data_IF_061112892880
#
_entry.id   IF_061112892880
#
_cell.length_a   1.000
_cell.length_b   1.000
_cell.length_c   1.000
_cell.angle_alpha   90.00
_cell.angle_beta   90.00
_cell.angle_gamma   90.00
#
_symmetry.space_group_name_H-M   'P 1'
#
loop_
_entity.id
_entity.type
_entity.pdbx_description
1 polymer ?
#
# COMPACT_ATOMS: atom_id res chain seq x y z
N UNK A 1 -0.12 21.91 1.75
CA UNK A 1 -0.25 20.54 1.31
C UNK A 1 -1.24 20.41 1.49
N UNK A 2 -1.82 19.26 0.36
CA UNK A 2 -3.13 18.29 0.90
C UNK A 2 -3.20 17.46 2.56
N UNK A 3 -4.22 17.36 3.31
CA UNK A 3 -4.39 16.23 3.68
C UNK A 3 -4.51 15.25 3.67
N UNK A 4 -3.80 14.05 3.90
CA UNK A 4 -4.12 12.41 3.39
C UNK A 4 -4.92 11.66 4.48
N UNK A 5 -5.70 10.88 3.80
CA UNK A 5 -6.44 10.47 4.91
C UNK A 5 -6.36 8.56 4.00
N UNK A 6 -5.43 7.89 5.47
CA UNK A 6 -5.73 6.98 4.96
C UNK A 6 -7.25 5.85 5.46
N UNK A 7 -7.48 5.13 4.70
CA UNK A 7 -8.85 4.33 4.30
C UNK A 7 -8.88 2.86 4.44
N UNK A 8 -9.46 1.79 5.07
CA UNK A 8 -9.13 0.28 4.70
C UNK A 8 -8.87 0.02 3.20
N UNK A 9 -8.77 -0.79 2.93
CA UNK A 9 -8.36 -1.63 1.26
C UNK A 9 -9.83 -1.83 0.82
N UNK A 10 -10.21 -1.26 -0.21
CA UNK A 10 -11.61 -1.29 -0.75
C UNK A 10 -12.28 -0.08 -1.13
N UNK A 11 -12.29 0.27 -2.78
CA UNK A 11 -12.76 1.56 -3.08
C UNK A 11 -14.16 2.70 -2.39
N UNK A 12 -14.81 1.51 -2.07
CA UNK A 12 -16.04 1.75 -0.99
C UNK A 12 -15.95 2.87 -0.29
N UNK A 13 -14.44 2.56 0.56
CA UNK A 13 -14.44 3.58 1.35
C UNK A 13 -13.82 4.86 1.11
N UNK A 14 -13.34 5.28 0.20
CA UNK A 14 -12.58 5.97 -0.67
C UNK A 14 -14.21 6.43 -1.18
N UNK A 15 -14.67 6.16 -1.63
CA UNK A 15 -15.88 6.66 -2.27
C UNK A 15 -16.57 7.20 -1.49
N UNK A 16 -16.73 6.60 -0.25
CA UNK A 16 -17.55 6.90 0.71
C UNK A 16 -16.80 8.54 1.69
N UNK A 17 -15.79 8.17 1.83
CA UNK A 17 -14.94 9.55 2.21
C UNK A 17 -15.23 10.90 0.77
N UNK A 18 -14.81 10.42 -0.30
CA UNK A 18 -15.16 11.46 -1.65
C UNK A 18 -16.52 11.89 -1.51
N UNK A 19 -18.00 11.29 -0.82
CA UNK A 19 -18.89 12.01 -0.69
C UNK A 19 -19.25 12.69 -0.02
N UNK A 20 -18.50 12.85 1.37
CA UNK A 20 -18.58 13.77 2.21
C UNK A 20 -18.24 15.52 1.73
N UNK A 21 -17.67 15.09 0.41
CA UNK A 21 -17.08 16.57 0.15
C UNK A 21 -15.62 16.98 0.65
N UNK A 22 -14.99 17.78 -0.04
CA UNK A 22 -13.28 18.74 0.75
C UNK A 22 -12.72 17.39 0.08
N UNK A 23 -12.79 16.18 -1.15
CA UNK A 23 -11.71 15.86 -1.17
C UNK A 23 -11.50 15.79 -2.67
N UNK A 24 -10.37 15.88 -3.00
CA UNK A 24 -10.03 16.03 -4.61
C UNK A 24 -10.03 15.16 -5.49
N UNK A 25 -9.01 14.01 -4.48
CA UNK A 25 -8.86 12.66 -5.06
C UNK A 25 -8.76 11.81 -4.45
N UNK A 26 -8.90 10.35 -4.90
CA UNK A 26 -8.93 9.20 -4.23
C UNK A 26 -8.27 8.28 -5.04
N UNK A 27 -7.48 7.46 -4.55
CA UNK A 27 -6.30 6.29 -4.85
C UNK A 27 -5.95 4.88 -4.28
N UNK A 28 -6.15 4.02 -4.86
CA UNK A 28 -5.73 2.67 -4.26
C UNK A 28 -4.14 2.34 -5.10
N UNK A 29 -3.24 1.59 -4.13
CA UNK A 29 -2.37 1.53 -4.37
C UNK A 29 -1.37 0.50 -6.18
N UNK A 30 -3.05 -0.46 -6.40
CA UNK A 30 -3.08 -0.98 -7.32
C UNK A 30 -3.44 -0.24 -8.76
N UNK A 31 -3.11 1.20 -8.59
CA UNK A 31 -3.72 1.92 -9.83
C UNK A 31 -5.05 2.49 -9.93
N UNK A 32 -5.90 2.32 -8.74
CA UNK A 32 -7.51 2.80 -8.82
C UNK A 32 -7.29 3.98 -8.49
N UNK A 33 -8.06 5.31 -9.73
CA UNK A 33 -8.30 6.33 -9.33
C UNK A 33 -9.60 7.37 -9.53
N UNK A 34 -10.13 8.36 -8.37
CA UNK A 34 -11.37 8.63 -8.64
C UNK A 34 -11.20 9.76 -7.98
N UNK A 35 -11.54 10.60 -9.59
CA UNK A 35 -11.22 12.26 -9.08
C UNK A 35 -12.79 12.90 -8.37
N UNK A 36 -12.58 13.38 -7.45
CA UNK A 36 -14.05 14.08 -7.02
C UNK A 36 -15.15 15.02 -7.83
N UNK A 37 -14.11 16.01 -8.90
CA UNK A 37 -14.82 16.71 -9.44
C UNK A 37 -15.39 16.27 -10.83
N UNK A 38 -15.09 14.87 -11.19
CA UNK A 38 -16.14 14.01 -12.06
C UNK A 38 -16.97 12.81 -11.04
N UNK A 39 -16.85 12.28 -10.46
CA UNK A 39 -17.16 11.55 -9.63
C UNK A 39 -16.54 10.31 -8.49
N UNK A 40 -17.52 10.23 -7.48
CA UNK A 40 -16.90 9.34 -6.59
C UNK A 40 -16.80 7.78 -6.42
N UNK A 41 -16.11 7.86 -7.68
CA UNK A 41 -15.64 6.32 -8.03
C UNK A 41 -14.12 6.15 -9.10
N UNK A 42 -13.60 5.08 -8.91
CA UNK A 42 -12.87 5.19 -10.20
C UNK A 42 -13.41 5.38 -11.35
N UNK A 43 -12.36 5.80 -12.25
CA UNK A 43 -12.56 6.42 -13.62
C UNK A 43 -11.38 5.72 -14.22
N UNK A 44 -10.83 4.59 -14.57
CA UNK A 44 -9.77 4.53 -15.31
C UNK A 44 -9.67 5.10 -16.63
N UNK A 45 -10.69 4.94 -17.53
CA UNK A 45 -10.40 5.78 -18.96
C UNK A 45 -10.24 7.60 -18.70
N UNK A 46 -10.91 8.02 -17.68
CA UNK A 46 -10.67 9.01 -17.53
C UNK A 46 -8.93 9.87 -16.60
N UNK A 47 -9.17 8.59 -15.76
CA UNK A 47 -7.25 9.11 -15.42
C UNK A 47 -6.09 8.66 -16.75
N UNK A 48 -6.90 7.94 -17.44
CA UNK A 48 -5.83 7.64 -19.26
C UNK A 48 -5.71 8.72 -19.82
N UNK A 49 -6.89 9.62 -19.89
CA UNK A 49 -7.05 10.76 -20.77
C UNK A 49 -6.28 12.22 -20.15
N UNK A 50 -5.96 11.96 -18.41
CA UNK A 50 -5.63 12.72 -17.76
C UNK A 50 -4.24 12.94 -18.09
N UNK A 51 -3.41 11.61 -17.95
CA UNK A 51 -2.00 11.50 -18.12
C UNK A 51 -1.82 11.64 -19.40
N UNK A 52 -2.81 11.24 -20.58
CA UNK A 52 -2.10 11.43 -22.20
C UNK A 52 -2.35 13.34 -22.19
N UNK A 53 -3.16 14.13 -21.58
CA UNK A 53 -3.06 15.50 -21.33
C UNK A 53 -2.04 15.66 -20.35
N UNK A 54 -1.30 15.48 -19.65
CA UNK A 54 -0.21 15.70 -19.12
C UNK A 54 0.87 15.52 -19.78
N UNK A 55 1.13 14.52 -21.01
CA UNK A 55 2.41 14.19 -21.36
C UNK A 55 2.27 15.08 -22.88
N UNK A 56 1.05 15.60 -23.29
CA UNK A 56 0.79 16.52 -24.47
C UNK A 56 1.40 18.00 -23.83
N UNK A 57 0.80 18.16 -22.53
CA UNK A 57 0.92 19.68 -21.87
C UNK A 57 2.33 19.92 -21.96
N UNK A 58 3.35 19.28 -21.52
CA UNK A 58 4.53 18.79 -20.73
C UNK A 58 5.35 18.76 -21.71
N UNK A 59 5.04 17.98 -23.10
CA UNK A 59 6.08 17.75 -24.11
C UNK A 59 6.84 16.45 -23.87
N UNK A 60 7.13 15.38 -22.42
CA UNK A 60 7.62 15.01 -22.23
C UNK A 60 7.32 13.45 -21.77
N UNK A 61 7.32 12.11 -22.07
CA UNK A 61 6.92 10.93 -21.93
C UNK A 61 6.76 10.77 -20.40
N UNK A 62 5.85 9.73 -20.15
CA UNK A 62 5.53 9.56 -18.77
C UNK A 62 6.52 9.17 -17.97
N UNK A 63 7.73 8.19 -18.86
CA UNK A 63 8.68 7.51 -18.00
C UNK A 63 9.19 9.37 -17.20
N UNK A 64 9.80 10.35 -17.98
CA UNK A 64 10.81 11.21 -17.68
C UNK A 64 9.47 11.82 -16.59
N UNK A 65 8.51 12.25 -16.76
CA UNK A 65 7.61 12.36 -15.58
C UNK A 65 7.56 12.16 -14.02
N UNK A 66 7.58 10.36 -14.37
CA UNK A 66 8.02 10.04 -13.20
C UNK A 66 9.24 9.95 -12.73
N UNK A 67 10.64 10.09 -13.34
CA UNK A 67 12.02 10.69 -13.26
C UNK A 67 11.76 12.04 -12.57
N UNK A 68 11.12 12.79 -13.05
CA UNK A 68 10.78 14.01 -12.32
C UNK A 68 10.31 14.10 -10.78
N UNK A 69 9.44 13.51 -10.93
CA UNK A 69 8.38 13.36 -9.53
C UNK A 69 10.15 12.72 -8.53
N UNK A 70 10.24 11.50 -8.70
CA UNK A 70 11.41 10.62 -8.07
C UNK A 70 12.65 11.56 -7.47
N UNK A 71 12.87 12.37 -8.32
CA UNK A 71 14.32 13.40 -8.22
C UNK A 71 13.60 15.01 -7.42
N UNK A 72 12.10 14.51 -7.21
CA UNK A 72 11.46 16.12 -6.17
C UNK A 72 11.47 15.27 -4.78
N UNK A 73 10.81 14.22 -4.87
CA UNK A 73 10.32 13.34 -3.35
C UNK A 73 11.45 12.87 -3.17
N UNK A 74 11.79 11.85 -3.94
CA UNK A 74 13.41 10.63 -3.44
C UNK A 74 12.38 9.64 -4.13
N UNK A 75 13.27 8.86 -4.66
CA UNK A 75 13.36 7.02 -5.01
C UNK A 75 13.13 6.44 -4.03
N UNK A 76 11.73 5.59 -4.05
CA UNK A 76 11.39 4.87 -3.51
C UNK A 76 10.86 3.22 -4.52
N UNK A 77 11.08 1.89 -3.62
CA UNK A 77 10.95 0.71 -4.00
C UNK A 77 10.07 -0.39 -3.75
N UNK A 78 8.87 -0.06 -4.09
CA UNK A 78 7.24 -0.98 -3.84
C UNK A 78 7.54 -1.97 -4.37
N UNK A 79 6.74 -2.71 -3.96
CA UNK A 79 6.51 -4.69 -3.95
C UNK A 79 5.72 -5.30 -3.44
N UNK A 80 5.42 -6.50 -3.96
CA UNK A 80 4.05 -7.12 -3.23
C UNK A 80 4.85 -8.51 -3.21
N UNK A 81 4.14 -9.28 -2.51
CA UNK A 81 4.24 -10.79 -2.60
C UNK A 81 2.85 -11.32 -2.29
N UNK A 82 2.11 -12.47 -2.94
CA UNK A 82 1.07 -13.20 -2.50
C UNK A 82 1.95 -14.06 -2.07
N UNK A 83 1.11 -14.74 -0.10
CA UNK A 83 1.29 -15.80 -0.49
C UNK A 83 -0.15 -16.81 0.22
N UNK A 84 0.02 -18.28 -1.20
CA UNK A 84 -0.88 -19.32 -0.72
C UNK A 84 -0.21 -19.66 0.44
N UNK A 85 -1.27 -19.82 1.75
CA UNK A 85 -1.49 -20.76 2.89
C UNK A 85 -2.54 -22.16 2.92
N UNK A 86 -2.32 -23.17 3.94
CA UNK A 86 -3.52 -23.74 3.74
C UNK A 86 -4.48 -22.84 4.82
N UNK A 87 -6.14 -23.60 4.12
CA UNK A 87 -6.97 -22.99 4.67
C UNK A 87 -7.08 -22.70 6.38
N UNK A 88 -6.28 -23.66 7.13
CA UNK A 88 -6.41 -23.48 8.69
C UNK A 88 -5.10 -22.36 8.90
N UNK A 89 -4.51 -22.12 8.53
CA UNK A 89 -2.96 -21.38 8.75
C UNK A 89 -3.44 -20.10 8.34
N UNK A 90 -4.24 -19.51 7.18
CA UNK A 90 -4.75 -18.50 6.91
C UNK A 90 -5.59 -17.76 7.89
N UNK A 91 -6.60 -18.87 8.69
CA UNK A 91 -7.93 -18.72 9.64
C UNK A 91 -6.61 -18.04 10.84
N UNK A 92 -6.44 -18.78 11.27
CA UNK A 92 -4.82 -18.71 12.30
C UNK A 92 -4.67 -17.59 12.61
N UNK A 93 -3.64 -16.99 11.42
CA UNK A 93 -3.41 -15.93 10.92
C UNK A 93 -4.22 -14.87 11.12
N UNK A 94 -5.27 -14.55 10.44
CA UNK A 94 -6.57 -13.74 10.70
C UNK A 94 -6.36 -13.51 12.54
N UNK A 95 -6.56 -14.27 13.15
CA UNK A 95 -7.21 -14.28 14.33
C UNK A 95 -5.48 -13.87 14.93
N UNK A 96 -4.93 -14.13 14.76
CA UNK A 96 -3.73 -14.02 15.52
C UNK A 96 -3.16 -12.45 15.20
N UNK A 97 -3.11 -12.07 14.04
CA UNK A 97 -2.70 -10.84 13.27
C UNK A 97 -2.80 -9.42 14.38
N UNK A 98 -4.04 -9.59 14.89
CA UNK A 98 -4.55 -8.46 15.54
C UNK A 98 -3.66 -8.21 16.92
N UNK A 99 -2.88 -9.00 17.13
CA UNK A 99 -2.53 -8.86 18.72
C UNK A 99 -0.93 -8.69 18.13
N UNK A 100 -0.40 -9.36 16.91
CA UNK A 100 0.97 -9.18 16.56
C UNK A 100 1.35 -7.53 16.57
N UNK A 101 2.22 -7.12 17.57
CA UNK A 101 3.18 -6.08 17.85
C UNK A 101 4.84 -6.52 17.92
N UNK A 102 5.07 -6.56 16.66
CA UNK A 102 6.45 -6.98 16.92
C UNK A 102 7.97 -5.77 17.19
N UNK A 103 8.78 -5.43 18.03
CA UNK A 103 9.29 -5.06 18.65
C UNK A 103 10.47 -4.37 17.83
N UNK A 104 10.65 -5.26 16.90
CA UNK A 104 11.78 -4.78 15.73
C UNK A 104 11.29 -6.12 14.48
N UNK A 105 11.82 -5.33 13.37
CA UNK A 105 11.35 -6.32 12.35
C UNK A 105 12.67 -5.79 11.10
N UNK A 106 12.91 -6.47 10.75
CA UNK A 106 14.84 -6.47 9.74
C UNK A 106 15.28 -5.41 10.66
N UNK A 107 15.69 -5.54 11.87
CA UNK A 107 16.64 -4.41 12.75
C UNK A 107 16.09 -3.24 12.80
N UNK A 108 14.71 -2.83 12.13
CA UNK A 108 13.96 -1.49 12.47
C UNK A 108 12.98 -1.57 13.48
N UNK A 109 12.67 -0.86 14.49
CA UNK A 109 11.83 -0.78 15.70
C UNK A 109 10.80 0.23 14.91
N UNK A 110 9.67 -0.51 14.58
CA UNK A 110 8.22 -0.03 14.04
C UNK A 110 8.03 1.46 14.92
N UNK A 111 7.54 2.71 14.14
CA UNK A 111 7.53 4.02 14.91
C UNK A 111 5.95 3.71 14.92
N UNK A 112 5.37 3.30 14.17
CA UNK A 112 3.75 3.38 14.59
C UNK A 112 3.23 1.54 13.97
N UNK A 113 2.04 0.89 15.03
CA UNK A 113 1.67 -0.47 14.30
C UNK A 113 -0.05 0.23 13.93
N UNK A 114 -0.57 -0.81 12.87
CA UNK A 114 -1.99 -0.16 12.96
C UNK A 114 -2.33 -1.72 12.03
N UNK A 115 -3.88 -2.01 12.85
CA UNK A 115 -4.67 -3.26 12.37
C UNK A 115 -5.80 -2.93 11.93
N UNK A 116 -5.82 -1.82 11.23
CA UNK A 116 -6.97 -1.32 10.62
C UNK A 116 -7.04 -1.80 9.56
N UNK A 117 -6.26 -2.65 8.45
CA UNK A 117 -6.97 -3.91 7.06
C UNK A 117 -5.41 -4.74 7.72
N UNK A 118 -5.12 -5.73 8.62
CA UNK A 118 -3.97 -6.40 8.55
C UNK A 118 -3.02 -6.11 9.70
N UNK A 119 -1.72 -6.18 9.36
CA UNK A 119 -0.17 -5.57 10.03
C UNK A 119 0.29 -4.59 9.81
N UNK A 120 -0.01 -3.46 10.13
CA UNK A 120 1.12 -2.60 9.27
C UNK A 120 1.84 -1.77 10.25
N UNK A 121 3.23 -2.55 9.92
CA UNK A 121 4.74 -1.59 10.34
C UNK A 121 4.62 -0.32 10.07
N UNK A 122 5.02 0.97 10.33
CA UNK A 122 5.58 2.08 9.57
C UNK A 122 7.06 2.55 10.16
N UNK A 123 7.97 2.80 9.59
CA UNK A 123 9.43 3.22 10.13
C UNK A 123 9.63 4.49 10.29
N UNK A 124 10.66 5.13 11.51
CA UNK A 124 11.10 6.25 11.15
C UNK A 124 11.39 7.35 9.87
N UNK A 125 12.22 5.94 8.91
CA UNK A 125 12.46 6.78 7.66
C UNK A 125 11.54 6.82 6.72
N UNK A 126 10.14 6.45 6.78
CA UNK A 126 9.17 6.07 5.51
C UNK A 126 8.99 4.96 5.20
N UNK A 127 9.75 3.81 5.37
CA UNK A 127 9.84 2.72 4.23
C UNK A 127 8.96 2.29 5.34
N UNK A 128 8.07 0.83 4.95
CA UNK A 128 6.83 0.04 5.96
C UNK A 128 6.95 -1.08 5.39
N UNK A 129 6.12 -1.83 6.23
CA UNK A 129 5.83 -3.36 5.65
C UNK A 129 3.91 -3.32 6.24
N UNK A 130 3.50 -4.07 5.04
CA UNK A 130 2.13 -4.94 5.49
C UNK A 130 1.84 -6.36 5.30
N UNK A 131 1.33 -6.78 6.15
CA UNK A 131 0.77 -8.23 6.01
C UNK A 131 -0.90 -8.07 6.67
N UNK A 132 -1.46 -8.52 4.85
CA UNK A 132 -2.75 -8.86 5.05
C UNK A 132 -3.21 -9.65 4.50
N UNK A 133 -3.71 -10.59 5.34
CA UNK A 133 -4.76 -11.97 4.96
C UNK A 133 -5.94 -11.41 4.19
N UNK A 134 -6.16 -12.38 2.93
CA UNK A 134 -7.66 -12.09 2.23
C UNK A 134 -8.49 -12.28 3.00
N UNK A 135 -9.82 -12.02 3.17
CA UNK A 135 -11.46 -12.04 3.81
C UNK A 135 -11.61 -13.32 3.09
N UNK A 136 -11.54 -13.83 1.38
CA UNK A 136 -11.99 -14.72 0.99
C UNK A 136 -11.64 -15.42 0.64
N UNK A 137 -10.15 -15.52 0.62
CA UNK A 137 -9.21 -16.79 0.03
C UNK A 137 -8.10 -17.24 0.90
N UNK A 138 -7.64 -18.37 0.60
CA UNK A 138 -6.46 -18.81 1.88
C UNK A 138 -5.10 -17.81 1.15
N UNK A 139 -5.39 -16.52 0.81
CA UNK A 139 -3.65 -15.94 0.43
C UNK A 139 -3.54 -14.64 1.81
N UNK A 140 -2.61 -14.67 1.53
CA UNK A 140 -2.03 -13.64 2.42
C UNK A 140 -1.25 -12.46 1.54
N UNK A 141 -1.52 -11.32 1.56
CA UNK A 141 -0.57 -10.49 0.71
C UNK A 141 -0.09 -9.51 1.51
N UNK A 142 1.28 -9.63 1.25
CA UNK A 142 2.45 -8.95 1.77
C UNK A 142 3.07 -7.75 1.20
N UNK A 143 3.05 -6.77 1.55
CA UNK A 143 3.66 -5.53 0.81
C UNK A 143 4.71 -4.41 1.17
N UNK A 144 5.37 -4.28 0.76
CA UNK A 144 6.31 -3.40 1.50
C UNK A 144 7.00 -2.34 0.47
N UNK A 145 7.65 -1.05 1.09
CA UNK A 145 8.05 -0.38 0.17
C UNK A 145 9.63 -0.01 1.48
N UNK A 146 10.57 0.39 0.41
CA UNK A 146 12.19 0.83 0.72
C UNK A 146 12.65 1.52 -0.05
N UNK A 147 14.07 2.02 0.47
CA UNK A 147 14.18 2.99 -0.39
C UNK A 147 15.45 1.90 -2.06
N UNK A 148 15.67 0.69 -1.53
CA UNK A 148 16.35 -0.29 -2.43
C UNK A 148 15.60 -1.58 -2.67
N UNK A 149 15.78 -2.05 -3.95
CA UNK A 149 15.59 -3.51 -4.14
C UNK A 149 15.64 -4.35 -3.11
N UNK A 150 16.53 -4.27 -2.40
CA UNK A 150 17.43 -4.94 -1.53
C UNK A 150 16.59 -4.97 -0.10
N UNK A 151 16.38 -3.65 0.46
CA UNK A 151 15.72 -3.67 1.39
C UNK A 151 14.09 -3.79 1.27
N UNK A 152 13.31 -3.51 0.29
CA UNK A 152 12.03 -3.99 -0.19
C UNK A 152 11.91 -5.42 -0.02
N UNK A 153 12.58 -6.17 -0.33
CA UNK A 153 12.69 -8.27 -0.34
C UNK A 153 13.59 -7.90 0.84
N UNK A 154 13.99 -7.75 1.50
CA UNK A 154 13.91 -7.74 2.97
C UNK A 154 12.84 -7.91 4.27
N UNK A 155 12.23 -6.78 3.54
CA UNK A 155 10.55 -6.54 4.43
C UNK A 155 9.90 -7.59 3.90
N UNK A 156 9.42 -7.48 2.33
CA UNK A 156 9.18 -9.11 2.05
C UNK A 156 9.42 -10.35 2.98
N UNK A 157 10.20 -10.58 2.88
CA UNK A 157 10.49 -12.00 3.36
C UNK A 157 10.58 -12.13 5.15
N UNK A 158 10.98 -10.82 5.38
CA UNK A 158 10.67 -10.87 6.82
C UNK A 158 8.82 -10.93 7.03
N UNK A 159 8.09 -10.15 6.10
CA UNK A 159 6.53 -10.40 6.13
C UNK A 159 6.23 -11.85 5.73
N UNK A 160 6.92 -11.96 4.87
CA UNK A 160 6.19 -13.69 4.29
C UNK A 160 6.32 -14.66 5.58
N UNK A 161 7.80 -14.82 6.18
CA UNK A 161 8.05 -15.66 7.55
C UNK A 161 6.96 -15.23 8.46
N UNK A 162 6.79 -14.19 8.99
CA UNK A 162 5.66 -13.40 10.25
C UNK A 162 4.13 -14.22 9.81
N UNK A 163 4.21 -14.21 8.36
CA UNK A 163 3.11 -14.60 7.90
C UNK A 163 2.57 -16.65 7.94
N UNK A 164 4.12 -16.67 8.03
CA UNK A 164 4.05 -18.91 8.04
C UNK A 164 4.14 -18.64 9.45
N UNK A 165 4.31 -17.71 10.38
CA UNK A 165 4.76 -18.14 12.06
C UNK A 165 6.44 -18.25 12.14
N UNK A 166 7.05 -18.22 11.17
CA UNK A 166 8.61 -18.33 11.23
C UNK A 166 9.24 -17.29 11.74
N UNK A 167 8.38 -15.96 12.01
CA UNK A 167 9.74 -14.99 12.63
C UNK A 167 9.29 -14.57 13.51
N UNK A 168 10.71 -14.86 14.81
CA UNK A 168 10.75 -14.21 15.94
C UNK A 168 9.84 -13.34 16.57
N UNK A 169 8.83 -12.64 17.39
CA UNK A 169 7.86 -11.86 17.63
C UNK A 169 9.00 -11.05 19.20
#
# INVERSE_FOLDING_TARGET
GCRVVVKPVGFKYIAAEMKKGGVLMGGEEAGGIGIAAHMPERDGILACLILCELMAKTGAPLGVLVDQLEASFGKTSYGRRDLRLEAEDAESLRTLLPGINPKSICGKVPQSVSHMDGLRLAFEDDTWLLVRPSGTEPVVRVYAEGFSVEERDKLLDAGCALARGAYPL
#
